data_IF_765049441614
#
_entry.id   IF_765049441614
#
_cell.length_a   1.000
_cell.length_b   1.000
_cell.length_c   1.000
_cell.angle_alpha   90.00
_cell.angle_beta   90.00
_cell.angle_gamma   90.00
#
_symmetry.space_group_name_H-M   'P 1'
#
loop_
_entity.id
_entity.type
_entity.pdbx_description
1 polymer ?
#
# COMPACT_ATOMS: atom_id res chain seq x y z
N UNK A 1 18.71 -2.93 -49.93
CA UNK A 1 19.57 -3.32 -48.78
C UNK A 1 18.55 -2.44 -47.55
N UNK A 2 17.69 -3.43 -47.14
CA UNK A 2 16.81 -2.83 -45.65
C UNK A 2 17.47 -3.65 -44.43
N UNK A 3 18.58 -2.75 -43.97
CA UNK A 3 18.50 -3.39 -42.54
C UNK A 3 17.72 -2.94 -41.67
N UNK A 4 17.04 -4.46 -41.10
CA UNK A 4 16.04 -4.60 -40.11
C UNK A 4 16.76 -4.07 -38.58
N UNK A 5 16.53 -3.44 -38.08
CA UNK A 5 17.06 -3.12 -36.96
C UNK A 5 16.16 -3.96 -35.86
N UNK A 6 16.48 -5.29 -35.51
CA UNK A 6 15.97 -6.25 -34.38
C UNK A 6 16.65 -5.43 -32.82
N UNK A 7 15.90 -4.33 -32.34
CA UNK A 7 16.86 -3.99 -30.93
C UNK A 7 16.16 -5.37 -30.21
N UNK A 8 16.94 -5.67 -29.51
CA UNK A 8 16.70 -7.25 -29.05
C UNK A 8 15.85 -6.69 -28.13
N UNK A 9 14.72 -7.51 -27.60
CA UNK A 9 13.73 -7.14 -26.46
C UNK A 9 14.47 -7.52 -25.59
N UNK A 10 13.98 -6.48 -23.64
CA UNK A 10 14.86 -6.36 -23.05
C UNK A 10 14.38 -7.79 -22.00
N UNK A 11 15.34 -8.27 -22.25
CA UNK A 11 15.26 -9.62 -21.46
C UNK A 11 15.10 -9.48 -19.94
N UNK A 12 14.12 -9.24 -19.38
CA UNK A 12 13.94 -9.50 -18.12
C UNK A 12 14.79 -10.67 -17.26
N UNK A 13 15.96 -10.02 -16.30
CA UNK A 13 16.99 -10.16 -15.96
C UNK A 13 16.03 -11.33 -14.51
N UNK A 14 16.74 -12.94 -14.65
CA UNK A 14 16.25 -13.91 -14.24
C UNK A 14 16.03 -13.59 -12.48
N UNK A 15 16.95 -12.87 -11.88
CA UNK A 15 16.91 -12.20 -10.47
C UNK A 15 15.64 -11.47 -9.94
N UNK A 16 14.96 -10.69 -11.18
CA UNK A 16 13.27 -9.66 -10.88
C UNK A 16 12.29 -10.69 -10.87
N UNK A 17 12.45 -11.69 -11.04
CA UNK A 17 11.43 -12.63 -11.38
C UNK A 17 10.76 -12.88 -9.69
N UNK A 18 11.16 -13.46 -9.19
CA UNK A 18 10.80 -13.75 -7.62
C UNK A 18 10.03 -12.02 -7.25
N UNK A 19 10.30 -10.81 -7.45
CA UNK A 19 9.58 -9.79 -7.29
C UNK A 19 8.47 -9.43 -8.17
N UNK A 20 8.60 -9.60 -9.37
CA UNK A 20 7.44 -9.67 -10.12
C UNK A 20 6.62 -10.59 -9.97
N UNK A 21 6.96 -12.23 -9.32
CA UNK A 21 6.14 -13.16 -9.13
C UNK A 21 5.32 -12.86 -7.81
N UNK A 22 6.08 -11.81 -7.04
CA UNK A 22 5.45 -11.16 -5.55
C UNK A 22 4.26 -10.52 -5.83
N UNK A 23 4.37 -10.07 -6.77
CA UNK A 23 3.41 -8.73 -7.04
C UNK A 23 2.23 -9.60 -7.46
N UNK A 24 2.42 -10.26 -9.40
CA UNK A 24 1.67 -10.54 -9.69
C UNK A 24 0.75 -11.73 -9.42
N UNK A 25 1.02 -12.56 -8.67
CA UNK A 25 0.52 -13.81 -7.60
C UNK A 25 -0.86 -13.31 -7.04
N UNK A 26 -0.72 -12.16 -6.32
CA UNK A 26 -1.73 -11.40 -5.31
C UNK A 26 -3.03 -11.28 -6.46
N UNK A 27 -3.07 -11.28 -7.66
CA UNK A 27 -3.86 -11.74 -8.94
C UNK A 27 -4.86 -12.73 -8.64
N UNK A 28 -3.95 -13.67 -7.85
CA UNK A 28 -5.11 -15.36 -7.86
C UNK A 28 -5.47 -14.64 -6.35
N UNK A 29 -7.20 -15.58 -6.49
CA UNK A 29 -8.06 -15.46 -6.22
C UNK A 29 -7.43 -16.31 -4.73
N UNK A 30 -7.51 -15.57 -3.44
CA UNK A 30 -7.59 -16.32 -2.06
C UNK A 30 -8.70 -16.81 -1.40
N UNK A 31 -8.41 -18.68 -1.68
CA UNK A 31 -9.70 -18.96 -1.07
C UNK A 31 -9.74 -18.87 0.56
N UNK A 32 -10.62 -18.31 1.10
CA UNK A 32 -10.65 -18.33 2.41
C UNK A 32 -10.64 -19.85 3.12
N UNK A 33 -9.48 -19.48 3.90
CA UNK A 33 -8.87 -20.91 4.95
C UNK A 33 -10.11 -21.24 5.56
N UNK A 34 -10.71 -22.15 5.89
CA UNK A 34 -11.68 -22.88 6.60
C UNK A 34 -11.51 -22.57 7.82
N UNK A 35 -12.57 -21.95 8.69
CA UNK A 35 -12.42 -20.98 10.02
C UNK A 35 -11.41 -21.97 10.81
N UNK A 36 -10.73 -21.88 11.10
CA UNK A 36 -9.26 -22.03 12.02
C UNK A 36 -8.00 -22.34 12.02
N UNK A 37 -7.87 -22.17 10.12
CA UNK A 37 -6.22 -21.86 9.98
C UNK A 37 -5.61 -20.70 10.85
N UNK A 38 -5.04 -20.45 11.61
CA UNK A 38 -4.63 -19.21 11.97
C UNK A 38 -3.42 -18.21 10.97
N UNK A 39 -3.08 -18.81 9.62
CA UNK A 39 -1.88 -18.23 8.83
C UNK A 39 -2.70 -18.29 7.42
N UNK A 40 -3.02 -17.53 7.02
CA UNK A 40 -3.48 -17.25 5.45
C UNK A 40 -2.21 -17.29 4.37
N UNK A 41 -1.51 -17.81 4.38
CA UNK A 41 -0.27 -17.89 3.23
C UNK A 41 -0.77 -17.90 2.23
N UNK A 42 -0.30 -16.77 1.38
CA UNK A 42 -0.36 -16.91 0.17
C UNK A 42 0.95 -17.34 -0.55
N UNK A 43 0.37 -17.32 -2.38
CA UNK A 43 1.27 -17.97 -3.21
C UNK A 43 2.32 -16.27 -3.04
N UNK A 44 1.80 -15.08 -2.87
CA UNK A 44 2.73 -13.91 -3.02
C UNK A 44 3.55 -14.23 -1.62
N UNK A 45 3.61 -14.59 -0.33
CA UNK A 45 3.96 -14.86 0.26
C UNK A 45 5.37 -16.12 0.14
N UNK A 46 5.35 -16.92 -0.47
CA UNK A 46 6.21 -17.64 -1.06
C UNK A 46 6.94 -17.11 -2.23
N UNK A 47 6.71 -16.39 -2.61
CA UNK A 47 6.92 -15.81 -3.64
C UNK A 47 7.89 -14.65 -2.95
N UNK A 48 8.17 -14.04 -2.11
CA UNK A 48 8.44 -13.16 -1.26
C UNK A 48 9.59 -13.46 -0.59
N UNK A 49 9.14 -15.17 0.09
CA UNK A 49 10.64 -15.91 0.70
C UNK A 49 11.65 -15.61 -0.11
N UNK A 50 11.20 -16.81 -1.60
CA UNK A 50 11.75 -16.70 -2.76
C UNK A 50 13.10 -15.27 -3.50
N UNK A 51 12.43 -14.55 -3.25
CA UNK A 51 12.76 -12.74 -3.05
C UNK A 51 13.23 -12.67 -2.15
N UNK A 52 13.59 -13.07 -1.27
CA UNK A 52 15.07 -12.81 -0.36
C UNK A 52 15.82 -13.54 -0.13
N UNK A 53 15.33 -14.80 -0.56
CA UNK A 53 16.47 -15.77 -1.00
C UNK A 53 17.64 -15.68 -2.10
N UNK A 54 16.89 -15.02 -2.97
CA UNK A 54 17.70 -14.64 -4.54
C UNK A 54 18.26 -13.78 -3.93
N UNK A 55 17.70 -12.63 -3.06
CA UNK A 55 18.53 -11.39 -2.58
C UNK A 55 19.68 -11.87 -1.90
N UNK A 56 20.01 -12.27 -0.72
CA UNK A 56 20.56 -12.28 -0.21
C UNK A 56 22.03 -13.44 -0.85
N UNK A 57 21.46 -14.78 -1.66
CA UNK A 57 22.62 -15.35 -2.72
C UNK A 57 23.09 -14.32 -3.26
N UNK A 58 22.74 -13.04 -3.73
CA UNK A 58 22.72 -12.38 -4.53
C UNK A 58 23.99 -11.22 -3.89
N UNK A 59 23.28 -10.60 -2.74
CA UNK A 59 24.58 -9.97 -1.80
C UNK A 59 25.88 -10.82 -1.11
N UNK A 60 25.85 -11.73 -1.16
CA UNK A 60 26.96 -12.67 -0.55
C UNK A 60 27.54 -12.39 -1.95
N UNK A 61 27.44 -12.66 -2.81
CA UNK A 61 28.13 -12.79 -3.97
C UNK A 61 28.49 -11.30 -4.63
N UNK A 62 27.92 -9.82 -4.34
CA UNK A 62 27.83 -9.04 -5.06
C UNK A 62 27.93 -7.68 -4.85
N UNK A 63 27.49 -6.93 -3.80
CA UNK A 63 27.80 -5.39 -3.08
C UNK A 63 26.70 -5.61 -1.85
N UNK A 64 26.72 -5.58 -0.35
CA UNK A 64 26.24 -5.09 0.46
C UNK A 64 25.57 -3.73 0.80
N UNK A 65 23.93 -3.68 1.26
CA UNK A 65 23.29 -2.61 1.15
C UNK A 65 24.82 -1.49 1.83
N UNK A 66 24.37 -0.35 1.67
CA UNK A 66 25.44 0.53 1.98
C UNK A 66 25.20 1.00 3.62
N UNK A 67 25.99 1.28 4.60
CA UNK A 67 25.58 1.11 5.78
C UNK A 67 24.08 2.45 6.14
N UNK A 68 23.90 3.27 5.21
CA UNK A 68 22.41 3.90 5.70
C UNK A 68 21.71 3.39 5.44
N UNK A 69 21.86 2.63 3.92
CA UNK A 69 20.26 1.16 3.49
C UNK A 69 20.23 0.87 4.55
N UNK A 70 20.95 0.13 5.29
CA UNK A 70 21.05 -1.11 6.41
C UNK A 70 20.31 -0.26 7.50
N UNK A 71 21.26 0.60 7.65
CA UNK A 71 20.59 1.73 9.32
C UNK A 71 18.78 1.67 9.17
N UNK A 72 18.97 2.83 8.39
CA UNK A 72 17.36 2.54 7.44
C UNK A 72 16.58 1.83 7.71
N UNK A 73 16.79 0.96 6.91
CA UNK A 73 15.87 -0.35 6.81
C UNK A 73 15.97 -1.25 7.64
N UNK A 74 17.14 -1.37 8.69
CA UNK A 74 17.27 -2.07 9.71
C UNK A 74 16.21 -1.42 11.34
N UNK A 75 16.03 -0.42 10.94
CA UNK A 75 15.19 0.54 12.43
C UNK A 75 14.23 -0.32 12.75
N UNK A 76 13.20 -0.55 11.97
CA UNK A 76 12.00 -1.12 12.24
C UNK A 76 12.17 -3.07 13.26
N UNK A 77 13.24 -3.50 12.94
CA UNK A 77 13.40 -4.75 13.48
C UNK A 77 14.05 -4.34 14.93
N UNK A 78 14.34 -3.50 15.58
CA UNK A 78 14.90 -2.95 17.01
C UNK A 78 13.28 -2.94 17.68
N UNK A 79 12.44 -1.97 17.31
CA UNK A 79 11.10 -2.11 17.56
C UNK A 79 10.38 -3.33 17.53
N UNK A 80 10.43 -4.10 16.86
CA UNK A 80 9.65 -5.61 16.33
C UNK A 80 10.26 -6.45 17.35
N UNK A 81 11.77 -6.42 17.61
CA UNK A 81 12.30 -7.17 18.49
C UNK A 81 12.08 -6.83 19.71
N UNK A 82 12.15 -5.90 20.31
CA UNK A 82 11.92 -5.57 21.67
C UNK A 82 10.25 -5.94 22.08
N UNK A 83 9.36 -5.81 21.10
CA UNK A 83 8.45 -5.77 21.45
C UNK A 83 7.74 -7.24 21.15
N UNK A 84 8.42 -8.37 20.46
CA UNK A 84 8.68 -9.67 20.92
C UNK A 84 8.99 -10.35 21.96
N UNK A 85 10.33 -9.15 22.36
CA UNK A 85 10.84 -10.25 24.09
C UNK A 85 9.32 -10.00 24.77
N UNK A 86 9.03 -8.38 25.17
CA UNK A 86 8.03 -8.31 26.46
C UNK A 86 6.54 -8.69 25.94
N UNK A 87 6.56 -9.96 24.72
CA UNK A 87 5.27 -10.19 24.66
C UNK A 87 4.59 -11.39 25.33
N UNK A 88 3.29 -11.35 26.12
CA UNK A 88 2.43 -11.58 26.69
C UNK A 88 1.77 -13.12 26.43
N UNK A 89 2.13 -13.34 24.82
CA UNK A 89 1.76 -14.45 24.41
C UNK A 89 2.99 -14.52 22.81
N UNK A 90 3.71 -15.54 23.28
CA UNK A 90 5.41 -15.81 22.34
C UNK A 90 4.95 -16.53 21.23
N UNK A 91 3.79 -17.37 20.94
CA UNK A 91 3.27 -18.17 20.01
C UNK A 91 2.99 -16.75 19.03
N UNK A 92 1.66 -16.33 19.34
CA UNK A 92 1.32 -15.07 18.47
C UNK A 92 2.44 -13.94 18.07
N UNK A 93 3.39 -13.76 19.28
CA UNK A 93 4.37 -12.83 18.93
C UNK A 93 5.16 -12.86 17.93
N UNK A 94 5.72 -14.64 18.19
CA UNK A 94 6.76 -15.18 17.08
C UNK A 94 6.08 -15.03 15.49
N UNK A 95 4.81 -15.24 15.02
CA UNK A 95 3.89 -15.21 14.34
C UNK A 95 3.74 -13.77 13.43
N UNK A 96 3.65 -12.55 14.17
CA UNK A 96 4.07 -11.06 14.55
C UNK A 96 5.34 -10.68 13.84
N UNK A 97 6.39 -11.15 14.64
CA UNK A 97 7.65 -10.81 14.36
C UNK A 97 8.00 -11.40 12.76
N UNK A 98 8.16 -12.67 12.43
CA UNK A 98 7.96 -13.24 11.19
C UNK A 98 7.35 -12.44 10.13
N UNK A 99 5.99 -11.66 10.46
CA UNK A 99 5.50 -10.96 9.60
C UNK A 99 5.65 -9.55 9.16
N UNK A 100 5.98 -8.72 10.26
CA UNK A 100 6.53 -7.55 10.64
C UNK A 100 7.97 -7.35 9.80
N UNK A 101 9.12 -8.29 10.48
CA UNK A 101 10.08 -8.79 9.32
C UNK A 101 10.65 -8.43 7.96
N UNK A 102 9.57 -9.34 7.72
CA UNK A 102 9.30 -9.88 6.38
C UNK A 102 8.81 -8.00 5.64
N UNK A 103 7.46 -7.75 6.41
CA UNK A 103 7.42 -6.49 5.82
C UNK A 103 8.40 -5.12 5.12
N UNK A 104 8.17 -5.09 6.58
CA UNK A 104 9.24 -3.73 6.80
C UNK A 104 10.76 -3.71 7.07
N UNK A 105 11.68 -4.91 6.79
CA UNK A 105 12.60 -5.37 6.58
C UNK A 105 13.48 -6.02 5.50
N UNK A 106 12.81 -7.67 5.65
CA UNK A 106 13.36 -8.19 4.59
C UNK A 106 13.34 -7.96 3.06
N UNK A 107 11.72 -7.82 2.54
CA UNK A 107 11.45 -7.46 1.40
C UNK A 107 11.60 -6.04 1.17
N UNK A 108 11.93 -5.33 1.72
CA UNK A 108 12.69 -3.71 1.64
C UNK A 108 13.72 -3.64 1.22
N UNK A 109 14.39 -4.84 1.62
CA UNK A 109 16.21 -4.90 1.88
C UNK A 109 16.52 -5.68 0.09
N UNK A 110 15.44 -6.87 0.36
CA UNK A 110 15.60 -7.79 -0.95
C UNK A 110 15.39 -6.91 -2.34
N UNK A 111 14.30 -5.72 -2.61
CA UNK A 111 13.97 -4.92 -3.55
C UNK A 111 15.10 -4.20 -3.97
N UNK A 112 15.70 -2.98 -2.51
CA UNK A 112 16.89 -2.31 -2.87
C UNK A 112 18.31 -3.57 -3.73
N UNK A 113 18.14 -4.62 -2.83
CA UNK A 113 19.55 -5.01 -3.33
C UNK A 113 19.43 -5.51 -4.92
N UNK A 114 18.26 -5.96 -5.28
CA UNK A 114 17.99 -6.64 -6.69
C UNK A 114 17.84 -5.52 -7.92
N UNK A 115 17.19 -4.23 -7.34
CA UNK A 115 17.05 -3.40 -8.18
C UNK A 115 18.15 -2.31 -8.38
N UNK A 116 18.75 -2.52 -9.82
CA UNK A 116 20.44 -1.59 -9.67
C UNK A 116 20.26 -0.88 -10.90
N UNK A 117 18.64 -0.40 -11.84
CA UNK A 117 18.89 0.54 -12.57
C UNK A 117 17.13 1.21 -12.58
N UNK A 118 16.80 2.82 -12.99
CA UNK A 118 15.84 3.18 -13.82
C UNK A 118 14.62 2.22 -14.70
N UNK A 119 15.22 1.30 -15.37
CA UNK A 119 14.71 0.23 -16.06
C UNK A 119 13.90 -0.81 -15.27
N UNK A 120 14.35 -1.61 -14.49
CA UNK A 120 14.39 -2.16 -12.92
C UNK A 120 12.85 -1.81 -12.04
N UNK A 121 13.24 -0.45 -11.53
CA UNK A 121 12.36 0.10 -10.99
C UNK A 121 10.99 0.20 -11.88
N UNK A 122 10.93 0.63 -13.40
CA UNK A 122 10.19 0.61 -14.17
C UNK A 122 9.68 -0.62 -14.84
N UNK A 123 9.93 -1.64 -14.76
CA UNK A 123 9.69 -2.78 -14.47
C UNK A 123 8.95 -3.72 -13.76
N UNK A 124 8.82 -3.41 -12.36
CA UNK A 124 7.84 -3.59 -11.16
C UNK A 124 7.08 -2.91 -11.03
N UNK A 125 6.96 -1.40 -11.52
CA UNK A 125 6.04 -0.62 -11.21
C UNK A 125 4.98 -1.20 -12.35
N UNK A 126 5.88 -1.11 -13.77
CA UNK A 126 4.55 -1.99 -14.54
C UNK A 126 3.75 -3.19 -13.86
N UNK A 127 4.80 -4.09 -13.53
CA UNK A 127 3.75 -5.23 -12.96
C UNK A 127 2.63 -4.53 -12.02
N UNK A 128 3.13 -3.91 -11.32
CA UNK A 128 1.99 -2.82 -10.09
C UNK A 128 0.58 -2.53 -10.79
N UNK A 129 1.00 -1.89 -11.68
CA UNK A 129 -0.22 -1.66 -13.16
C UNK A 129 -0.93 -2.98 -13.52
N UNK A 130 -0.44 -3.61 -14.06
CA UNK A 130 -0.86 -4.35 -14.37
C UNK A 130 -1.92 -4.92 -13.53
N UNK A 131 -1.27 -5.57 -11.95
CA UNK A 131 -1.95 -5.79 -11.08
C UNK A 131 -3.11 -5.21 -10.60
N UNK A 132 -3.14 -3.53 -10.90
CA UNK A 132 -4.27 -3.18 -10.60
C UNK A 132 -5.47 -3.18 -11.83
N UNK A 133 -4.52 -2.97 -12.88
CA UNK A 133 -5.79 -3.06 -13.77
C UNK A 133 -6.65 -4.49 -13.75
N UNK A 134 -6.03 -5.58 -13.50
CA UNK A 134 -6.70 -6.66 -12.95
C UNK A 134 -7.98 -7.05 -12.25
N UNK A 135 -7.01 -6.43 -11.11
CA UNK A 135 -7.92 -6.33 -9.68
C UNK A 135 -9.03 -5.28 -10.02
N UNK A 136 -8.70 -3.76 -10.58
CA UNK A 136 -9.58 -3.13 -10.85
C UNK A 136 -10.88 -3.55 -11.92
N UNK A 137 -10.38 -4.10 -12.90
CA UNK A 137 -11.52 -5.05 -13.62
C UNK A 137 -12.37 -6.18 -13.24
N UNK A 138 -11.80 -6.71 -12.16
CA UNK A 138 -12.54 -7.58 -11.04
C UNK A 138 -13.48 -6.84 -10.48
N UNK A 139 -13.03 -5.71 -10.06
CA UNK A 139 -13.86 -5.19 -8.96
C UNK A 139 -15.00 -4.51 -9.91
N UNK A 140 -14.93 -3.98 -10.81
CA UNK A 140 -15.90 -3.24 -12.26
C UNK A 140 -17.06 -4.58 -12.38
N UNK A 141 -16.33 -5.99 -12.63
CA UNK A 141 -17.16 -6.82 -12.66
C UNK A 141 -18.32 -7.20 -11.49
N UNK A 142 -17.68 -7.08 -10.86
CA UNK A 142 -18.31 -7.72 -9.08
C UNK A 142 -19.14 -6.77 -8.98
N UNK A 143 -18.86 -5.37 -9.51
CA UNK A 143 -20.01 -4.16 -8.65
C UNK A 143 -21.05 -4.59 -9.97
N UNK A 144 -21.00 -4.47 -11.40
CA UNK A 144 -21.94 -5.05 -11.87
C UNK A 144 -22.72 -5.85 -12.05
N UNK A 145 -22.13 -6.76 -11.74
CA UNK A 145 -23.01 -8.19 -11.38
C UNK A 145 -23.72 -8.49 -10.00
N UNK A 146 -23.63 -7.32 -9.13
CA UNK A 146 -23.46 -7.69 -7.62
C UNK A 146 -22.70 -8.92 -7.16
N UNK A 147 -22.06 -8.84 -7.49
CA UNK A 147 -21.36 -10.03 -6.90
C UNK A 147 -20.17 -9.64 -5.97
N UNK A 148 -19.98 -8.26 -5.26
CA UNK A 148 -18.68 -7.80 -4.94
C UNK A 148 -19.29 -8.31 -2.93
N UNK A 149 -18.41 -7.38 -2.46
CA UNK A 149 -18.62 -7.51 -0.81
C UNK A 149 -19.79 -6.16 -0.52
N UNK A 150 -20.76 -6.83 0.54
CA UNK A 150 -21.50 -5.75 1.22
C UNK A 150 -21.12 -5.89 2.70
N UNK A 151 -21.47 -4.93 3.40
CA UNK A 151 -20.95 -4.31 4.53
C UNK A 151 -21.98 -3.85 5.36
N UNK A 152 -22.53 -4.47 6.71
CA UNK A 152 -23.59 -4.34 7.63
C UNK A 152 -24.83 -4.01 6.97
N UNK A 153 -25.13 -5.04 5.21
CA UNK A 153 -26.21 -5.37 4.48
C UNK A 153 -26.30 -3.88 3.76
N UNK A 154 -25.43 -2.93 3.60
CA UNK A 154 -25.22 -1.70 2.83
C UNK A 154 -24.88 -2.24 1.39
N UNK A 155 -24.89 -1.40 0.66
CA UNK A 155 -24.53 -1.69 -0.99
C UNK A 155 -23.08 -2.65 -1.32
N UNK A 156 -22.83 -2.98 -2.12
CA UNK A 156 -22.07 -3.86 -2.84
C UNK A 156 -20.72 -2.97 -3.29
N UNK A 157 -20.02 -3.61 -2.75
CA UNK A 157 -18.63 -2.67 -2.92
C UNK A 157 -17.40 -3.85 -3.83
N UNK A 158 -16.66 -3.65 -4.20
CA UNK A 158 -15.62 -3.91 -5.52
C UNK A 158 -14.36 -4.34 -4.46
N UNK A 159 -14.24 -5.28 -4.30
CA UNK A 159 -12.81 -6.11 -3.63
C UNK A 159 -12.20 -6.56 -4.44
N UNK A 160 -12.58 -6.77 -5.68
CA UNK A 160 -11.14 -7.80 -6.52
C UNK A 160 -11.30 -9.60 -5.94
N UNK A 161 -9.84 -9.35 -6.21
CA UNK A 161 -9.87 -11.37 -5.96
C UNK A 161 -9.28 -11.62 -4.77
N UNK A 162 -9.47 -10.15 -3.32
CA UNK A 162 -9.08 -10.40 -2.20
C UNK A 162 -10.23 -10.68 -1.40
N UNK A 163 -11.39 -10.53 -1.93
CA UNK A 163 -12.72 -10.89 -1.03
C UNK A 163 -13.03 -10.31 -0.05
N UNK A 164 -13.66 -10.72 1.08
CA UNK A 164 -14.13 -10.28 1.61
C UNK A 164 -13.35 -9.91 3.34
N UNK A 165 -11.96 -10.81 2.84
CA UNK A 165 -10.92 -10.75 4.04
C UNK A 165 -10.56 -9.89 4.14
N UNK A 166 -10.28 -9.23 2.81
CA UNK A 166 -9.00 -8.13 2.28
C UNK A 166 -9.67 -6.78 1.98
N UNK A 167 -10.95 -6.68 2.20
CA UNK A 167 -11.70 -5.75 1.31
C UNK A 167 -11.01 -4.09 0.96
N UNK A 168 -10.44 -3.83 1.57
CA UNK A 168 -8.77 -2.83 1.49
C UNK A 168 -8.04 -2.43 0.17
N UNK A 169 -8.13 -3.99 0.18
CA UNK A 169 -6.55 -4.24 -0.75
C UNK A 169 -6.82 -4.49 -2.11
N UNK A 170 -7.98 -4.38 -2.81
CA UNK A 170 -8.44 -3.48 -3.91
C UNK A 170 -8.34 -2.24 -4.24
N UNK A 171 -8.75 -1.40 -3.22
CA UNK A 171 -8.42 0.07 -3.18
C UNK A 171 -7.01 0.35 -3.18
N UNK A 172 -6.27 -0.09 -2.12
CA UNK A 172 -4.51 0.03 -2.54
C UNK A 172 -4.29 -0.19 -3.00
N UNK A 173 -4.27 -1.55 -3.96
CA UNK A 173 -3.21 -2.15 -5.42
C UNK A 173 -3.91 -0.58 -6.31
N UNK A 174 -5.20 -0.87 -6.63
CA UNK A 174 -5.53 -0.16 -7.77
C UNK A 174 -5.17 1.39 -7.14
N UNK A 175 -4.95 2.24 -6.03
CA UNK A 175 -4.30 3.62 -5.96
C UNK A 175 -2.68 3.56 -6.43
N UNK A 176 -1.90 2.25 -5.82
CA UNK A 176 -0.97 1.85 -6.38
C UNK A 176 -0.53 2.04 -8.15
N UNK A 177 -1.39 1.50 -8.43
CA UNK A 177 -1.17 1.23 -9.91
C UNK A 177 -1.61 2.84 -10.55
N UNK A 178 -2.71 3.30 -10.03
CA UNK A 178 -2.96 5.20 -10.57
C UNK A 178 -1.59 5.88 -10.39
N UNK A 179 -1.29 6.05 -9.00
CA UNK A 179 0.28 6.90 -8.49
C UNK A 179 0.82 6.50 -9.37
N UNK A 180 1.24 5.12 -10.08
CA UNK A 180 2.76 5.15 -10.66
C UNK A 180 2.62 5.14 -12.42
N UNK A 181 1.21 5.16 -12.89
CA UNK A 181 0.53 5.70 -14.24
C UNK A 181 0.62 7.31 -14.36
N UNK A 182 -0.25 8.05 -13.26
CA UNK A 182 0.26 9.08 -12.96
C UNK A 182 1.12 9.49 -13.18
N UNK A 183 2.81 9.18 -12.56
CA UNK A 183 4.18 9.26 -12.64
C UNK A 183 4.78 9.80 -13.81
N UNK A 184 4.28 8.67 -14.46
CA UNK A 184 4.91 8.57 -16.20
C UNK A 184 3.88 9.39 -16.77
N UNK A 185 2.73 9.47 -16.45
CA UNK A 185 1.72 10.80 -17.78
C UNK A 185 2.45 12.04 -17.11
N UNK A 186 2.97 12.34 -15.76
CA UNK A 186 3.81 13.53 -15.85
C UNK A 186 5.23 13.74 -15.73
N UNK A 187 5.70 12.81 -15.91
CA UNK A 187 7.19 12.81 -15.96
C UNK A 187 7.81 11.53 -17.28
N UNK A 188 7.12 11.42 -17.85
CA UNK A 188 7.66 10.41 -19.45
C UNK A 188 8.87 10.57 -19.56
N UNK A 189 9.66 9.55 -19.26
CA UNK A 189 11.00 9.82 -20.26
C UNK A 189 11.27 10.07 -21.12
N UNK A 190 12.34 11.17 -21.59
CA UNK A 190 12.30 11.15 -23.48
C UNK A 190 12.52 10.36 -24.25
N UNK A 191 13.12 9.17 -23.76
CA UNK A 191 13.27 7.95 -24.57
C UNK A 191 12.47 6.80 -24.48
N UNK A 192 10.80 7.59 -23.99
CA UNK A 192 10.08 6.37 -24.29
C UNK A 192 9.45 7.15 -25.89
N UNK A 193 8.34 5.79 -25.91
CA UNK A 193 8.14 5.76 -27.00
C UNK A 193 6.45 6.92 -26.90
N UNK A 194 6.19 7.66 -28.19
CA UNK A 194 5.43 9.03 -28.09
C UNK A 194 4.08 7.90 -27.24
N UNK A 195 3.39 6.71 -27.70
CA UNK A 195 2.35 6.07 -27.12
C UNK A 195 2.00 6.22 -25.64
N UNK A 196 3.40 5.82 -24.49
CA UNK A 196 3.17 5.37 -23.56
C UNK A 196 2.43 6.83 -22.51
N UNK A 197 2.89 7.99 -22.90
CA UNK A 197 2.33 9.25 -22.46
C UNK A 197 0.61 8.76 -22.26
N UNK A 198 0.18 9.27 -23.43
CA UNK A 198 -1.10 8.87 -23.11
C UNK A 198 -2.12 7.35 -23.13
N UNK A 199 -1.25 6.15 -23.24
CA UNK A 199 -1.58 5.23 -22.11
C UNK A 199 -1.51 5.36 -20.83
N UNK A 200 -0.63 6.04 -20.22
CA UNK A 200 -0.31 5.67 -18.58
C UNK A 200 -2.08 7.15 -18.04
N UNK A 201 -2.27 8.48 -19.28
CA UNK A 201 -3.10 9.01 -18.90
C UNK A 201 -4.62 8.64 -18.85
N UNK A 202 -4.45 7.56 -19.99
CA UNK A 202 -6.11 6.52 -19.95
C UNK A 202 -6.03 5.16 -18.64
N UNK A 203 -4.77 4.50 -18.34
CA UNK A 203 -4.57 3.98 -17.40
C UNK A 203 -4.69 4.56 -15.90
N UNK A 204 -4.60 5.27 -16.20
CA UNK A 204 -4.60 6.58 -14.48
C UNK A 204 -6.37 6.92 -14.71
N UNK A 205 -6.91 7.11 -16.06
CA UNK A 205 -8.44 7.26 -15.46
C UNK A 205 -9.25 6.13 -15.47
N UNK A 206 -8.82 5.04 -16.09
CA UNK A 206 -9.30 4.00 -16.12
C UNK A 206 -9.28 3.46 -14.58
N UNK A 207 -8.34 3.43 -14.06
CA UNK A 207 -7.84 3.33 -12.54
C UNK A 207 -9.33 3.26 -11.71
N UNK A 208 -9.30 5.13 -11.75
CA UNK A 208 -9.93 5.88 -11.05
C UNK A 208 -11.76 4.85 -10.76
N UNK A 209 -12.11 4.52 -11.62
CA UNK A 209 -13.72 3.73 -11.94
C UNK A 209 -13.29 2.89 -10.42
N UNK A 210 -12.51 1.53 -11.08
CA UNK A 210 -12.49 0.92 -9.55
C UNK A 210 -12.08 1.12 -8.40
N UNK A 211 -11.68 1.99 -8.24
CA UNK A 211 -11.31 3.16 -7.28
C UNK A 211 -12.43 3.96 -6.27
N UNK A 212 -13.31 4.42 -7.24
CA UNK A 212 -14.54 4.86 -6.57
C UNK A 212 -15.42 3.72 -6.09
N UNK A 213 -15.84 2.48 -7.11
CA UNK A 213 -16.41 1.21 -6.47
C UNK A 213 -16.27 0.67 -4.98
N UNK A 214 -14.96 1.02 -5.04
CA UNK A 214 -14.62 0.68 -3.33
C UNK A 214 -15.30 0.91 -2.52
N UNK A 215 -15.94 1.93 -2.62
CA UNK A 215 -16.03 2.93 -1.46
C UNK A 215 -15.43 2.90 -0.03
N UNK A 216 -14.15 3.10 -0.69
CA UNK A 216 -13.17 3.10 0.54
C UNK A 216 -12.73 4.82 0.63
N UNK A 217 -13.27 5.24 1.54
CA UNK A 217 -13.03 6.70 2.10
C UNK A 217 -11.28 7.26 1.93
N UNK A 218 -10.98 6.02 3.47
CA UNK A 218 -9.59 6.58 3.48
C UNK A 218 -8.43 6.41 1.88
N UNK A 219 -8.52 5.39 1.34
CA UNK A 219 -7.84 5.24 -0.05
C UNK A 219 -8.40 6.53 -0.63
N UNK A 220 -9.16 7.07 -0.91
CA UNK A 220 -9.56 8.05 -1.94
C UNK A 220 -8.74 9.03 -1.41
N UNK A 221 -8.89 9.48 0.21
CA UNK A 221 -7.69 10.26 0.70
C UNK A 221 -6.78 10.26 0.37
N UNK A 222 -5.93 9.18 0.97
CA UNK A 222 -4.86 8.95 0.59
C UNK A 222 -3.97 9.11 -0.96
N UNK A 223 -4.72 8.58 -1.48
CA UNK A 223 -5.01 9.02 -3.46
C UNK A 223 -5.02 10.38 -3.54
N UNK A 224 -5.82 11.15 -3.48
CA UNK A 224 -5.82 12.45 -3.47
C UNK A 224 -4.39 13.20 -2.94
N UNK A 225 -4.26 13.22 -1.61
CA UNK A 225 -3.24 13.72 -1.28
C UNK A 225 -1.89 13.53 -2.05
N UNK A 226 -1.99 12.12 -2.11
CA UNK A 226 -0.41 11.54 -3.36
C UNK A 226 -0.41 12.36 -4.35
N UNK A 227 -1.37 12.08 -4.95
CA UNK A 227 -1.84 12.87 -6.68
C UNK A 227 -1.23 14.12 -6.50
N UNK A 228 -1.93 15.14 -5.70
CA UNK A 228 -1.39 16.28 -5.63
C UNK A 228 -0.06 16.87 -4.71
N UNK A 229 0.59 15.65 -4.18
CA UNK A 229 1.79 16.03 -3.87
C UNK A 229 2.75 15.69 -4.98
N UNK A 230 2.40 14.91 -5.83
CA UNK A 230 3.16 14.19 -7.29
C UNK A 230 2.54 15.53 -8.14
N UNK A 231 1.71 16.43 -8.48
CA UNK A 231 1.25 17.20 -9.32
C UNK A 231 2.37 18.44 -9.01
N UNK A 232 2.37 18.63 -7.60
CA UNK A 232 2.81 20.19 -7.06
C UNK A 232 4.49 19.80 -6.91
N UNK A 233 5.06 18.29 -6.96
CA UNK A 233 6.65 18.61 -7.30
C UNK A 233 6.58 18.47 -8.80
N UNK A 234 5.74 18.74 -9.84
CA UNK A 234 6.37 18.65 -11.04
C UNK A 234 6.66 20.33 -11.72
N UNK A 235 6.27 20.93 -10.67
CA UNK A 235 6.55 22.55 -10.81
C UNK A 235 5.16 23.53 -11.50
N UNK A 236 5.18 24.48 -10.48
CA UNK A 236 4.13 25.49 -10.50
C UNK A 236 3.16 25.33 -12.50
N UNK A 237 3.49 25.74 -13.19
CA UNK A 237 3.00 26.10 -14.99
C UNK A 237 2.33 23.97 -14.60
N UNK A 238 3.63 23.34 -14.65
CA UNK A 238 2.86 22.04 -14.67
C UNK A 238 1.54 21.73 -13.66
N UNK A 239 1.76 21.79 -12.67
CA UNK A 239 0.56 21.47 -11.85
C UNK A 239 -0.18 22.45 -12.03
N UNK A 240 -0.31 23.91 -12.46
CA UNK A 240 -1.61 24.11 -12.92
C UNK A 240 -2.42 23.14 -14.27
N UNK A 241 -1.71 23.34 -14.85
CA UNK A 241 -2.35 22.75 -16.08
C UNK A 241 -2.77 21.56 -15.83
N UNK A 242 -2.26 20.25 -14.79
CA UNK A 242 -2.75 18.89 -14.39
C UNK A 242 -3.81 19.37 -13.55
N UNK A 243 -3.86 20.30 -13.02
CA UNK A 243 -5.03 20.70 -11.80
C UNK A 243 -6.30 20.71 -12.33
N UNK A 244 -5.79 22.34 -13.67
CA UNK A 244 -6.81 22.50 -14.04
C UNK A 244 -7.78 21.00 -14.83
N UNK A 245 -6.92 20.28 -15.81
CA UNK A 245 -7.64 18.97 -16.63
C UNK A 245 -8.23 18.61 -15.98
N UNK A 246 -7.82 17.94 -14.15
CA UNK A 246 -8.35 17.10 -13.68
C UNK A 246 -9.84 17.94 -13.46
N UNK A 247 -9.74 19.41 -12.58
CA UNK A 247 -10.69 19.94 -12.46
C UNK A 247 -11.93 19.55 -13.80
N UNK A 248 -11.61 20.08 -14.84
CA UNK A 248 -12.77 19.35 -16.20
C UNK A 248 -13.29 18.45 -16.01
N UNK A 249 -12.22 17.54 -15.94
CA UNK A 249 -12.55 15.91 -16.06
C UNK A 249 -13.62 15.97 -14.79
N UNK A 250 -13.12 16.23 -13.54
CA UNK A 250 -14.41 16.02 -12.88
C UNK A 250 -15.97 16.81 -12.65
N UNK A 251 -15.75 18.40 -13.43
CA UNK A 251 -16.92 18.53 -14.18
C UNK A 251 -17.94 18.21 -14.78
N UNK A 252 -17.35 17.63 -15.85
CA UNK A 252 -17.89 16.81 -16.97
C UNK A 252 -18.19 15.47 -16.77
N UNK A 253 -17.57 14.52 -15.93
CA UNK A 253 -18.18 13.37 -15.20
C UNK A 253 -19.25 13.67 -14.16
N UNK A 254 -19.21 14.69 -13.41
CA UNK A 254 -20.30 14.95 -12.28
C UNK A 254 -21.36 15.82 -13.28
N UNK A 255 -20.76 16.72 -13.88
CA UNK A 255 -22.22 17.61 -14.42
C UNK A 255 -22.54 17.01 -15.57
N UNK A 256 -21.89 16.16 -16.76
CA UNK A 256 -22.47 15.75 -18.37
C UNK A 256 -23.28 14.05 -17.94
N UNK A 257 -22.37 13.63 -17.26
CA UNK A 257 -23.19 11.85 -17.04
C UNK A 257 -23.78 12.15 -15.73
N UNK A 258 -24.23 12.39 -15.19
CA UNK A 258 -24.68 12.20 -13.74
C UNK A 258 -24.27 10.61 -12.90
N UNK A 259 -23.02 10.42 -13.19
CA UNK A 259 -22.28 9.00 -12.92
C UNK A 259 -22.14 9.42 -11.11
N UNK A 260 -23.09 8.50 -10.58
CA UNK A 260 -23.05 8.18 -8.94
C UNK A 260 -23.07 9.22 -8.49
N UNK A 261 -24.17 10.47 -9.07
CA UNK A 261 -24.31 11.67 -7.98
C UNK A 261 -24.96 11.44 -6.75
N UNK A 262 -25.37 9.81 -6.53
CA UNK A 262 -26.42 10.29 -5.44
C UNK A 262 -25.60 9.56 -4.38
N UNK A 263 -25.24 8.37 -4.61
CA UNK A 263 -24.23 8.26 -3.89
C UNK A 263 -22.65 8.12 -3.42
N UNK A 264 -22.47 8.77 -4.29
CA UNK A 264 -21.33 10.04 -3.92
C UNK A 264 -21.30 11.08 -3.76
N UNK A 265 -22.34 11.77 -3.60
CA UNK A 265 -22.62 12.75 -2.90
C UNK A 265 -23.07 12.43 -0.95
N UNK A 266 -24.09 11.29 -0.76
CA UNK A 266 -23.91 10.56 0.58
C UNK A 266 -22.66 10.22 0.97
N UNK A 267 -21.69 9.62 0.01
CA UNK A 267 -20.63 9.17 0.99
C UNK A 267 -19.90 10.91 1.15
N UNK A 268 -19.42 11.59 0.25
CA UNK A 268 -18.88 12.99 0.15
C UNK A 268 -19.36 13.84 1.61
N UNK A 269 -21.37 13.58 2.19
CA UNK A 269 -21.52 14.40 2.65
C UNK A 269 -21.31 13.33 3.66
N UNK A 270 -21.11 12.50 4.01
CA UNK A 270 -20.76 11.36 5.34
C UNK A 270 -19.03 11.80 5.85
N UNK A 271 -18.09 12.16 4.43
CA UNK A 271 -16.68 12.63 4.77
C UNK A 271 -17.04 14.19 6.15
N UNK A 272 -18.17 14.83 5.51
CA UNK A 272 -18.08 16.17 6.62
C UNK A 272 -18.90 15.98 7.48
N UNK A 273 -19.89 15.05 7.80
CA UNK A 273 -20.74 14.88 8.62
C UNK A 273 -20.58 14.01 10.18
N UNK A 274 -19.22 13.49 9.84
CA UNK A 274 -18.18 12.54 10.36
C UNK A 274 -18.57 13.00 12.00
N UNK A 275 -18.46 14.39 12.18
CA UNK A 275 -18.75 14.69 14.02
C UNK A 275 -20.31 14.68 14.43
N UNK A 276 -21.34 14.63 13.39
CA UNK A 276 -22.17 15.07 13.94
C UNK A 276 -23.19 13.47 14.02
N UNK A 277 -22.82 12.53 13.60
CA UNK A 277 -23.79 11.31 13.67
C UNK A 277 -22.41 10.23 12.97
N UNK A 278 -21.76 9.80 13.80
CA UNK A 278 -20.59 8.55 13.20
C UNK A 278 -21.36 7.54 13.09
N UNK A 279 -20.87 6.83 11.97
CA UNK A 279 -21.56 5.89 11.46
C UNK A 279 -20.88 4.74 12.43
N UNK A 280 -21.35 3.26 12.75
CA UNK A 280 -21.04 2.16 13.84
C UNK A 280 -19.47 1.94 13.51
N UNK A 281 -19.58 2.11 11.86
CA UNK A 281 -17.99 1.80 12.02
C UNK A 281 -16.67 2.77 12.08
N UNK A 282 -17.70 3.95 12.60
CA UNK A 282 -16.26 5.12 12.69
C UNK A 282 -16.18 5.30 14.17
N UNK A 283 -17.60 4.69 15.17
CA UNK A 283 -17.53 5.05 16.53
C UNK A 283 -16.84 3.60 17.04
N UNK A 284 -16.63 2.56 16.25
CA UNK A 284 -15.90 1.46 16.55
C UNK A 284 -13.95 1.62 16.42
N UNK A 285 -14.06 2.14 15.15
CA UNK A 285 -12.80 2.92 15.09
C UNK A 285 -12.00 3.91 16.50
N UNK A 286 -12.55 4.97 16.46
CA UNK A 286 -12.68 5.72 17.75
C UNK A 286 -12.82 5.22 18.86
N UNK A 287 -13.16 3.79 19.27
CA UNK A 287 -13.29 3.17 20.48
C UNK A 287 -12.08 1.89 20.40
N UNK A 288 -11.37 1.66 19.42
CA UNK A 288 -10.25 0.57 19.37
C UNK A 288 -8.68 2.17 19.13
N UNK A 289 -9.13 3.13 18.89
CA UNK A 289 -8.33 4.09 18.99
C UNK A 289 -7.66 4.59 20.07
N UNK A 290 -9.05 4.85 21.11
CA UNK A 290 -8.67 5.15 22.30
C UNK A 290 -8.65 4.21 23.17
N UNK A 291 -8.59 2.73 22.88
CA UNK A 291 -8.04 1.20 23.87
C UNK A 291 -6.63 1.47 23.60
N UNK A 292 -5.99 1.63 22.35
CA UNK A 292 -4.69 1.53 21.59
C UNK A 292 -3.57 2.64 22.47
N UNK A 293 -4.33 3.94 22.16
CA UNK A 293 -3.79 5.18 23.22
C UNK A 293 -3.85 4.48 24.72
N UNK A 294 -4.48 4.02 25.62
CA UNK A 294 -4.61 3.31 26.74
C UNK A 294 -3.59 2.69 26.98
N UNK A 295 -3.77 1.30 26.24
CA UNK A 295 -2.07 0.24 26.16
C UNK A 295 -1.15 0.90 26.22
N UNK A 296 -0.99 1.99 25.19
CA UNK A 296 0.12 2.96 25.52
C UNK A 296 0.49 3.24 26.69
N UNK A 297 -0.22 4.26 27.37
CA UNK A 297 -0.28 4.51 28.30
C UNK A 297 0.32 4.12 29.65
N UNK A 298 0.07 2.42 29.20
CA UNK A 298 0.53 2.04 30.55
C UNK A 298 1.58 1.18 30.60
N UNK A 299 2.10 1.17 29.30
CA UNK A 299 3.79 0.79 28.71
C UNK A 299 4.02 1.67 27.71
N UNK A 300 4.60 2.81 27.84
CA UNK A 300 4.95 3.55 26.86
C UNK A 300 5.69 3.76 26.47
N UNK A 301 7.13 2.93 26.53
CA UNK A 301 8.16 2.43 26.26
C UNK A 301 8.42 1.34 25.18
N UNK A 302 8.01 0.48 25.61
CA UNK A 302 7.30 -1.18 24.52
C UNK A 302 6.18 -1.11 24.43
N UNK A 303 5.25 -0.96 24.73
CA UNK A 303 3.70 -1.01 24.26
C UNK A 303 3.56 -2.55 25.25
N UNK A 304 2.42 -3.18 25.13
CA UNK A 304 1.33 -4.12 25.36
C UNK A 304 2.28 -5.87 24.87
N UNK A 305 3.44 -5.52 23.68
CA UNK A 305 3.92 -6.87 23.49
C UNK A 305 3.66 -6.72 21.81
N UNK A 306 4.04 -7.79 20.87
CA UNK A 306 4.07 -7.64 19.50
C UNK A 306 2.35 -8.93 19.69
N UNK A 307 1.84 -7.96 18.44
CA UNK A 307 0.59 -9.04 18.58
C UNK A 307 -0.41 -8.89 20.05
N UNK A 308 -0.10 -7.81 20.63
CA UNK A 308 -0.69 -8.40 22.48
C UNK A 308 -2.17 -7.38 22.11
N UNK A 309 -2.60 -6.47 21.08
CA UNK A 309 -3.68 -5.62 20.66
C UNK A 309 -4.94 -6.44 21.17
N UNK A 310 -5.58 -7.13 20.08
CA UNK A 310 -6.13 -8.46 20.45
C UNK A 310 -7.11 -8.37 22.16
N UNK A 311 -5.95 -9.00 22.74
CA UNK A 311 -5.41 -9.51 24.07
C UNK A 311 -5.93 -8.56 25.08
N UNK A 312 -5.74 -7.14 24.57
CA UNK A 312 -5.92 -6.32 25.78
C UNK A 312 -7.14 -5.32 25.43
N UNK A 313 -6.93 -5.37 24.54
CA UNK A 313 -8.27 -5.05 23.86
C UNK A 313 -9.33 -4.81 24.68
N UNK A 314 -10.04 -5.76 25.10
CA UNK A 314 -11.48 -5.57 25.79
C UNK A 314 -11.15 -5.02 27.50
N UNK A 315 -10.58 -5.05 27.71
CA UNK A 315 -10.20 -4.54 28.85
C UNK A 315 -9.20 -3.15 28.85
N UNK A 316 -8.78 -2.35 27.63
CA UNK A 316 -9.14 -0.92 27.85
C UNK A 316 -10.28 -0.30 27.05
N UNK A 317 -10.90 -1.54 25.76
CA UNK A 317 -12.05 -0.42 25.05
C UNK A 317 -13.12 -0.09 26.11
N UNK A 318 -14.02 0.82 25.46
CA UNK A 318 -15.61 1.23 26.10
C UNK A 318 -16.70 0.20 25.69
N UNK A 319 -17.64 -0.07 26.69
CA UNK A 319 -18.45 -1.12 26.29
C UNK A 319 -19.27 -0.60 25.20
N UNK A 320 -19.18 0.23 24.39
CA UNK A 320 -19.58 1.03 22.75
C UNK A 320 -19.27 0.50 21.92
N UNK A 321 -18.01 -0.63 22.20
CA UNK A 321 -17.32 -1.76 20.75
C UNK A 321 -18.27 -2.84 20.85
N UNK A 322 -18.74 -2.61 19.32
CA UNK A 322 -19.29 -3.83 18.35
C UNK A 322 -18.72 -4.67 18.77
N UNK A 323 -19.23 -6.40 19.01
CA UNK A 323 -18.71 -7.20 19.14
C UNK A 323 -17.89 -8.12 17.55
N UNK A 324 -18.29 -7.34 16.58
CA UNK A 324 -17.11 -7.37 15.45
C UNK A 324 -17.84 -6.82 13.87
N UNK A 325 -16.79 -6.43 13.09
CA UNK A 325 -17.67 -6.09 11.34
C UNK A 325 -18.25 -7.52 10.80
N UNK A 326 -19.94 -7.07 9.98
CA UNK A 326 -20.41 -8.17 9.47
C UNK A 326 -20.10 -7.67 8.41
N UNK A 327 -19.51 -8.81 7.63
CA UNK A 327 -19.01 -8.48 6.08
C UNK A 327 -19.67 -10.46 5.58
N UNK A 328 -20.15 -9.69 4.18
CA UNK A 328 -20.81 -10.99 3.34
C UNK A 328 -20.45 -10.16 1.58
N UNK A 329 -20.92 -11.56 0.71
CA UNK A 329 -20.73 -11.34 -0.29
C UNK A 329 -19.33 -11.83 -1.05
N UNK A 330 -19.07 -11.81 -2.27
CA UNK A 330 -17.91 -12.29 -2.84
C UNK A 330 -17.50 -13.73 -2.70
N UNK A 331 -19.23 -14.01 -2.83
CA UNK A 331 -18.90 -15.75 -2.78
C UNK A 331 -19.26 -16.25 -1.67
N UNK A 332 -18.98 -15.54 -0.58
CA UNK A 332 -18.64 -16.15 1.02
C UNK A 332 -20.85 -15.69 1.48
N UNK A 333 -20.98 -16.92 2.21
CA UNK A 333 -22.14 -16.22 3.41
C UNK A 333 -21.66 -15.44 4.38
N UNK A 334 -22.40 -14.64 4.69
CA UNK A 334 -22.17 -13.85 6.19
C UNK A 334 -21.29 -14.21 7.43
N UNK A 335 -19.94 -13.48 7.79
CA UNK A 335 -19.29 -13.48 8.73
C UNK A 335 -19.06 -12.49 9.46
N UNK A 336 -19.28 -12.64 10.83
CA UNK A 336 -19.23 -11.94 11.65
C UNK A 336 -17.16 -11.80 12.22
N UNK A 337 -16.35 -10.98 11.14
CA UNK A 337 -15.04 -10.61 11.74
C UNK A 337 -14.89 -10.06 12.74
N UNK A 338 -14.31 -10.50 13.82
CA UNK A 338 -13.55 -9.79 14.88
C UNK A 338 -12.69 -8.36 14.79
N UNK A 339 -12.87 -7.56 15.81
CA UNK A 339 -11.76 -5.85 16.02
C UNK A 339 -10.76 -6.35 16.17
N UNK A 340 -10.02 -6.72 15.44
CA UNK A 340 -8.59 -7.25 16.04
C UNK A 340 -7.30 -6.13 16.06
N UNK A 341 -7.41 -4.86 15.75
CA UNK A 341 -6.65 -3.54 14.98
C UNK A 341 -7.77 -2.48 15.15
N UNK A 342 -6.47 -1.60 15.46
CA UNK A 342 -7.06 -0.30 15.58
C UNK A 342 -7.99 0.25 13.77
N UNK A 343 -6.92 -0.41 13.49
CA UNK A 343 -6.96 -0.01 11.58
C UNK A 343 -6.28 1.02 11.16
N UNK A 344 -4.83 1.41 12.05
CA UNK A 344 -4.53 2.74 12.21
C UNK A 344 -3.06 2.51 12.66
N UNK A 345 -2.19 2.17 11.23
CA UNK A 345 -0.80 1.71 11.44
C UNK A 345 0.33 2.31 12.83
N UNK A 346 -0.01 3.59 13.33
CA UNK A 346 0.73 4.34 13.95
C UNK A 346 0.12 3.53 15.40
N UNK A 347 -0.88 3.72 15.56
CA UNK A 347 -1.56 3.29 16.80
C UNK A 347 -1.29 2.08 17.08
N UNK A 348 -1.61 1.17 15.92
CA UNK A 348 -1.21 -0.60 16.47
C UNK A 348 0.56 -0.84 16.94
N UNK A 349 1.33 0.09 16.22
CA UNK A 349 2.61 0.46 16.43
C UNK A 349 2.91 0.89 17.54
N UNK A 350 2.57 1.77 18.45
CA UNK A 350 2.57 2.21 19.29
C UNK A 350 1.78 1.47 20.39
N UNK A 351 0.54 0.96 20.35
CA UNK A 351 -0.08 0.25 21.45
C UNK A 351 1.14 -1.10 21.88
N UNK A 352 1.21 -1.83 20.39
CA UNK A 352 2.27 -3.20 20.59
C UNK A 352 3.60 -3.04 21.00
N UNK A 353 4.63 -1.26 20.52
CA UNK A 353 5.87 -1.68 20.27
C UNK A 353 6.34 -0.60 21.03
N UNK A 354 5.36 0.18 21.82
CA UNK A 354 5.66 1.93 22.22
C UNK A 354 6.31 2.89 21.44
N UNK A 355 6.81 3.75 22.51
CA UNK A 355 7.66 4.65 21.71
C UNK A 355 9.02 3.60 21.13
N UNK A 356 9.45 3.18 21.37
CA UNK A 356 10.68 2.87 20.69
C UNK A 356 10.03 2.09 19.11
N UNK A 357 8.99 1.51 19.32
CA UNK A 357 8.71 0.67 17.66
C UNK A 357 8.29 1.94 16.87
N UNK A 358 7.41 2.69 17.40
CA UNK A 358 6.96 3.76 16.89
C UNK A 358 7.95 5.14 15.86
N UNK A 359 9.04 5.47 16.80
CA UNK A 359 10.21 6.20 16.30
C UNK A 359 11.06 5.54 15.29
N UNK A 360 11.18 4.37 15.31
CA UNK A 360 11.96 3.51 14.78
C UNK A 360 10.95 3.48 13.38
N UNK A 361 9.67 2.84 13.44
CA UNK A 361 8.56 2.88 12.16
C UNK A 361 8.63 4.13 11.36
N UNK A 362 8.10 5.33 12.03
CA UNK A 362 7.90 6.64 11.91
C UNK A 362 9.03 7.84 10.94
N UNK A 363 10.66 6.98 11.72
CA UNK A 363 11.95 7.41 11.48
C UNK A 363 12.41 6.99 10.24
N UNK A 364 12.01 5.71 9.96
CA UNK A 364 12.31 4.97 8.97
C UNK A 364 11.44 5.73 7.57
N UNK A 365 10.05 5.67 7.54
CA UNK A 365 9.43 6.24 6.44
C UNK A 365 9.56 8.02 6.44
N UNK A 366 9.96 8.58 6.95
CA UNK A 366 10.58 9.87 7.37
C UNK A 366 11.90 9.98 6.67
N UNK A 367 12.35 9.25 7.12
CA UNK A 367 14.38 9.18 6.66
C UNK A 367 14.08 8.92 4.65
N UNK A 368 13.36 7.72 4.28
CA UNK A 368 13.28 7.77 2.81
C UNK A 368 12.45 8.44 2.14
N UNK A 369 11.26 9.23 3.18
CA UNK A 369 10.35 10.24 1.87
C UNK A 369 11.31 11.57 1.38
N UNK A 370 11.89 12.22 3.23
CA UNK A 370 13.18 13.20 3.10
C UNK A 370 14.20 13.06 1.58
N UNK A 371 14.93 11.99 2.26
CA UNK A 371 15.82 11.34 0.68
C UNK A 371 15.37 11.02 -0.55
N UNK A 372 14.25 11.03 -0.34
CA UNK A 372 13.72 10.86 -1.93
C UNK A 372 13.30 12.20 -2.91
N UNK A 373 12.67 12.78 -1.36
CA UNK A 373 12.55 14.60 -2.14
C UNK A 373 13.93 15.54 -2.08
N UNK A 374 14.61 15.10 -1.61
CA UNK A 374 15.81 15.36 -2.00
C UNK A 374 16.83 14.98 -2.89
N UNK A 375 16.23 13.74 -3.64
CA UNK A 375 17.22 13.29 -4.78
C UNK A 375 16.21 14.22 -6.27
N UNK A 376 15.33 14.09 -6.25
CA UNK A 376 14.27 14.48 -7.09
C UNK A 376 14.49 15.81 -6.71
N UNK A 377 14.43 16.88 -5.97
CA UNK A 377 14.95 17.96 -6.00
C UNK A 377 16.25 18.71 -6.51
N UNK A 378 17.39 17.67 -6.62
CA UNK A 378 18.42 17.44 -7.71
C UNK A 378 18.55 17.08 -9.01
N UNK A 379 17.05 17.02 -9.56
CA UNK A 379 17.50 17.17 -11.24
C UNK A 379 18.05 15.83 -11.71
N UNK A 380 17.32 14.40 -10.64
CA UNK A 380 18.17 13.12 -11.56
C UNK A 380 16.91 12.73 -12.51
N UNK A 381 17.85 12.48 -13.96
CA UNK A 381 17.51 12.15 -15.08
C UNK A 381 15.82 10.70 -15.50
N UNK A 382 15.81 10.07 -14.02
CA UNK A 382 14.75 9.20 -13.68
C UNK A 382 14.18 10.14 -12.71
N UNK A 383 13.52 11.30 -13.06
CA UNK A 383 12.42 11.64 -12.54
C UNK A 383 11.17 11.19 -12.01
N UNK A 384 10.95 10.52 -13.04
CA UNK A 384 9.41 9.74 -13.02
C UNK A 384 9.74 8.41 -12.04
N UNK A 385 10.71 7.60 -11.59
CA UNK A 385 10.68 6.80 -10.99
C UNK A 385 10.49 7.40 -9.39
N UNK A 386 10.82 8.64 -9.14
CA UNK A 386 11.38 9.64 -8.16
C UNK A 386 10.13 9.86 -7.74
N UNK A 387 9.04 10.37 -8.96
CA UNK A 387 7.89 10.98 -8.41
C UNK A 387 6.87 9.44 -8.12
N UNK A 388 6.67 8.13 -8.93
CA UNK A 388 6.48 7.22 -8.43
C UNK A 388 6.69 7.16 -6.52
N UNK A 389 8.10 7.21 -6.38
CA UNK A 389 8.69 6.20 -5.41
C UNK A 389 8.12 7.32 -4.05
N UNK A 390 7.83 8.72 -4.50
CA UNK A 390 7.36 9.89 -3.75
C UNK A 390 6.20 9.63 -3.54
N UNK A 391 4.73 9.06 -4.66
CA UNK A 391 3.59 9.58 -4.16
C UNK A 391 2.87 8.19 -3.90
N UNK A 392 3.83 6.90 -4.13
CA UNK A 392 3.72 5.77 -3.36
C UNK A 392 3.91 5.78 -1.87
N UNK A 393 4.95 6.31 -1.19
CA UNK A 393 5.03 6.62 0.12
C UNK A 393 4.07 7.63 1.04
N UNK A 394 3.94 9.06 0.06
CA UNK A 394 2.61 9.74 0.52
C UNK A 394 1.75 8.80 0.69
N UNK A 395 1.04 8.16 -0.47
CA UNK A 395 -0.07 6.68 -0.16
C UNK A 395 -0.20 6.30 1.44
N UNK A 396 1.31 5.35 1.69
CA UNK A 396 0.74 4.33 2.41
C UNK A 396 1.09 4.84 3.57
N UNK A 397 2.26 6.63 3.39
CA UNK A 397 2.05 7.25 5.06
C UNK A 397 0.66 7.41 5.18
N UNK A 398 -0.51 8.15 4.53
CA UNK A 398 -1.61 8.65 4.96
C UNK A 398 -2.62 7.57 4.77
N UNK A 399 -2.53 6.40 3.94
CA UNK A 399 -3.65 5.12 4.38
C UNK A 399 -3.24 4.66 5.71
N UNK A 400 -2.02 4.46 6.30
CA UNK A 400 -1.77 3.77 7.62
C UNK A 400 -2.65 4.60 8.76
N UNK A 401 -3.42 6.19 8.44
CA UNK A 401 -3.92 6.35 9.70
C UNK A 401 -5.36 5.64 9.49
N UNK A 402 -5.31 5.05 8.54
CA UNK A 402 -7.57 4.49 8.74
C UNK A 402 -6.86 3.10 8.06
N UNK A 403 -5.66 2.34 8.04
CA UNK A 403 -5.56 0.85 7.60
C UNK A 403 -4.65 0.17 8.16
N UNK A 404 -4.34 -0.37 8.81
CA UNK A 404 -3.03 -1.34 9.07
C UNK A 404 -2.33 -2.20 8.19
N UNK A 405 -1.45 -3.45 8.35
CA UNK A 405 -1.00 -4.36 8.07
C UNK A 405 -2.15 -5.74 7.83
N UNK A 406 -2.53 -6.05 7.33
CA UNK A 406 -3.63 -7.65 6.96
C UNK A 406 -4.20 -7.55 5.54
N UNK A 407 -4.16 -9.21 5.81
CA UNK A 407 -4.74 -9.50 4.67
C UNK A 407 -3.71 -9.93 3.85
N UNK A 408 -3.93 -9.80 2.34
CA UNK A 408 -3.32 -10.73 1.50
C UNK A 408 -2.07 -9.83 1.07
N UNK A 409 -3.28 -8.41 1.00
CA UNK A 409 -2.33 -6.94 0.44
C UNK A 409 -1.04 -7.09 0.96
N UNK A 410 -0.71 -7.25 2.09
CA UNK A 410 0.39 -6.79 3.24
C UNK A 410 1.48 -6.40 2.54
N UNK A 411 2.17 -7.34 1.70
CA UNK A 411 3.26 -7.92 1.04
C UNK A 411 3.90 -7.22 -0.11
N UNK A 412 2.78 -6.07 -0.43
CA UNK A 412 3.17 -4.91 -1.50
C UNK A 412 3.56 -3.87 -0.36
N UNK A 413 3.12 -3.36 0.52
CA UNK A 413 3.68 -2.66 1.75
C UNK A 413 5.62 -2.55 1.83
N UNK A 414 5.59 -3.64 1.67
CA UNK A 414 7.25 -4.19 1.72
C UNK A 414 7.59 -3.77 0.16
N UNK A 415 7.40 -4.28 -0.61
CA UNK A 415 7.52 -4.04 -2.19
C UNK A 415 7.38 -2.44 -2.54
N UNK A 416 6.83 -1.53 -1.91
CA UNK A 416 6.40 -0.09 -1.91
C UNK A 416 7.46 0.31 -1.60
N UNK A 417 7.77 -0.05 -0.27
CA UNK A 417 9.05 0.20 1.19
C UNK A 417 10.44 0.21 0.46
N UNK A 418 10.30 -0.85 -0.42
CA UNK A 418 11.89 -0.97 -0.78
C UNK A 418 12.15 -0.30 -2.18
N UNK A 419 10.88 -0.11 -2.91
CA UNK A 419 10.82 0.96 -4.20
C UNK A 419 11.03 2.34 -3.83
N UNK A 420 10.67 2.96 -2.61
CA UNK A 420 10.89 3.81 -2.16
C UNK A 420 12.44 3.78 -1.52
N UNK A 421 12.74 2.89 -1.10
CA UNK A 421 14.44 3.26 -0.30
C UNK A 421 15.47 2.93 -1.41
N UNK A 422 15.12 2.10 -2.38
CA UNK A 422 15.84 1.93 -3.74
C UNK A 422 15.74 3.37 -4.23
N UNK A 423 15.22 4.07 -4.45
CA UNK A 423 15.15 5.80 -5.25
C UNK A 423 15.68 6.61 -3.96
N UNK A 424 15.87 6.12 -3.12
CA UNK A 424 15.94 7.57 -2.02
C UNK A 424 17.43 7.20 -1.67
N UNK A 425 18.11 5.22 -1.49
CA UNK A 425 19.22 5.62 -0.62
C UNK A 425 20.02 4.68 -2.15
N UNK A 426 19.77 4.39 -3.08
CA UNK A 426 20.65 3.51 -3.97
C UNK A 426 21.72 5.12 -4.33
N UNK A 427 23.44 4.27 -4.87
CA UNK A 427 24.17 4.86 -5.07
C UNK A 427 23.60 5.96 -6.04
N UNK A 428 24.05 6.88 -6.69
CA UNK A 428 23.74 8.22 -7.70
C UNK A 428 24.93 7.37 -9.13
N UNK A 429 24.08 6.67 -10.17
CA UNK A 429 25.35 6.81 -11.03
C UNK A 429 26.57 7.78 -11.19
N UNK A 430 27.38 7.23 -10.87
CA UNK A 430 28.46 8.18 -11.32
C UNK A 430 28.35 8.82 -12.65
N UNK A 431 29.13 10.21 -12.75
CA UNK A 431 28.46 10.59 -13.86
C UNK A 431 29.35 9.68 -15.11
N UNK A 432 28.95 9.40 -16.01
CA UNK A 432 29.67 8.75 -17.33
C UNK A 432 30.07 9.91 -17.97
#
# INVERSE_FOLDING_TARGET
>A
MTVLWTTPAPRVRLPLLPLIATVLLLAVPVQAAAAGTSANITPADLASCALVLVALAGAVRRRPLTPAAALILGLPALGIAVATATATDPTAALTGFVRYLQVFVLVPAAVVLLLRTPHHFRVVTAALVVLALVQGATGVYQYATGTGASYMGEDIRAVGTFGPTDVMGMATVVSYGLLATLALALRTPRSAPRWLRPCAIAASAALTVPLALSFSRGAWIATVIAAVAMILLTGARQAAKALAAVTAAAVVLVGGFGVGSQMISERLTSITEVTEAPDRSVNDRYTMWAAAASMWQDNPATGVGLKGFPVHRDAHASIGLSSGSDTAGAGQSFHKQPLLSPHNMYLLVLSEQGLIGLTAFVGTWAAILTASLRRLRRGHPAADCGLAAIGLTVYQTVDFLYADIGGPSTVLTGVILGLAAWWALAPGEAPR
#
